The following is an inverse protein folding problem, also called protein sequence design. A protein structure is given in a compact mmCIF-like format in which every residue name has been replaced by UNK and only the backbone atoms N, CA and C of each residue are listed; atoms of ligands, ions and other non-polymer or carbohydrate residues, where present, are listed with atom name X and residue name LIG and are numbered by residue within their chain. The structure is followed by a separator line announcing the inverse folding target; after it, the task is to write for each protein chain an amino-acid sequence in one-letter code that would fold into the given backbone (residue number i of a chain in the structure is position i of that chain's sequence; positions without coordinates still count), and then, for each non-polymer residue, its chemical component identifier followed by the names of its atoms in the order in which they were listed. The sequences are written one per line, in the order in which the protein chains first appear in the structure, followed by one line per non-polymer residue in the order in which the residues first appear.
data_IF_609161032307
#
_entry.id   IF_609161032307
#
_cell.length_a   1.000
_cell.length_b   1.000
_cell.length_c   1.000
_cell.angle_alpha   90.00
_cell.angle_beta   90.00
_cell.angle_gamma   90.00
#
_symmetry.space_group_name_H-M   'P 1'
#
loop_
_entity.id
_entity.type
_entity.pdbx_description
1 polymer ?
#
# COMPACT_ATOMS: atom_id res chain seq x y z
N UNK A 1 0.35 -2.08 -3.71
CA UNK A 1 -1.21 -2.34 -4.48
C UNK A 1 -2.09 -1.75 -3.47
N UNK A 2 -2.22 -2.39 -2.22
CA UNK A 2 -3.21 -1.97 -1.16
C UNK A 2 -2.77 -0.54 -0.64
N UNK A 3 -1.82 -0.21 -0.86
CA UNK A 3 -1.64 0.92 -0.53
C UNK A 3 -1.99 2.36 -2.10
N UNK A 4 -1.80 1.64 -2.75
CA UNK A 4 -2.57 2.28 -4.02
C UNK A 4 -4.27 2.67 -3.66
N UNK A 5 -4.55 1.57 -3.41
CA UNK A 5 -6.32 1.76 -3.35
C UNK A 5 -6.56 2.55 -2.27
N UNK A 6 -5.88 2.69 -1.18
CA UNK A 6 -6.15 2.84 0.23
C UNK A 6 -5.79 4.47 -0.06
N UNK A 7 -4.85 4.89 -1.14
CA UNK A 7 -4.42 5.74 -0.88
C UNK A 7 -5.71 7.34 -2.05
N UNK A 8 -6.36 6.17 -3.21
CA UNK A 8 -7.04 6.79 -4.09
C UNK A 8 -8.22 6.94 -3.20
N UNK A 9 -8.80 6.07 -2.06
CA UNK A 9 -10.02 6.27 -1.38
C UNK A 9 -9.90 7.28 -0.12
N UNK A 10 -8.81 7.87 0.84
CA UNK A 10 -8.91 8.15 1.71
C UNK A 10 -7.55 9.32 1.77
N UNK A 11 -6.82 9.49 0.62
CA UNK A 11 -5.57 10.17 0.37
C UNK A 11 -4.76 9.96 1.31
N UNK A 12 -3.64 10.70 1.71
CA UNK A 12 -2.06 10.27 2.52
C UNK A 12 -1.31 10.14 1.71
N UNK A 13 -0.38 9.98 2.24
CA UNK A 13 1.04 9.53 2.15
C UNK A 13 1.40 8.02 2.24
N UNK A 14 1.91 7.57 1.23
CA UNK A 14 2.87 6.38 1.20
C UNK A 14 3.88 6.24 1.59
N UNK A 15 3.93 5.60 2.45
CA UNK A 15 5.59 4.90 3.18
C UNK A 15 5.95 3.56 3.04
N UNK A 16 7.07 3.57 3.26
CA UNK A 16 8.01 2.34 2.92
C UNK A 16 8.75 1.44 3.95
N UNK A 17 9.02 -0.13 4.13
CA UNK A 17 9.82 -0.53 4.98
C UNK A 17 10.25 -1.77 3.92
N UNK A 18 12.15 -1.74 4.70
CA UNK A 18 12.28 -3.50 4.05
C UNK A 18 12.22 -4.66 5.08
N UNK A 19 11.35 -5.52 4.18
CA UNK A 19 11.04 -6.82 4.85
C UNK A 19 11.80 -7.89 4.45
N UNK A 20 12.04 -9.08 4.82
CA UNK A 20 12.89 -9.79 4.05
C UNK A 20 11.88 -10.64 2.55
N UNK A 21 10.47 -9.97 2.69
CA UNK A 21 10.29 -10.34 1.29
C UNK A 21 10.27 -9.43 -0.16
N UNK A 22 11.06 -8.22 0.13
CA UNK A 22 11.30 -7.29 -0.18
C UNK A 22 10.66 -5.39 0.21
N UNK A 23 10.39 -4.60 -0.57
CA UNK A 23 10.12 -3.50 -0.19
C UNK A 23 8.22 -3.90 0.13
N UNK A 24 7.85 -3.29 1.54
CA UNK A 24 6.64 -3.02 1.57
C UNK A 24 5.77 -1.41 1.72
N UNK A 25 4.88 -1.10 1.60
CA UNK A 25 4.23 -0.40 1.51
C UNK A 25 2.74 -0.20 1.73
N UNK A 26 2.97 0.94 2.86
CA UNK A 26 1.77 1.51 3.43
C UNK A 26 1.18 2.31 3.78
N UNK A 27 0.11 3.32 4.47
CA UNK A 27 -0.09 4.46 4.54
C UNK A 27 -0.07 5.47 5.52
N UNK A 28 0.11 6.74 5.51
CA UNK A 28 -0.10 7.45 6.20
C UNK A 28 -1.19 8.29 6.17
N UNK A 29 -2.13 8.32 7.12
CA UNK A 29 -3.42 9.41 6.88
C UNK A 29 -3.78 10.25 8.20
N UNK A 30 -4.10 11.02 8.20
CA UNK A 30 -4.40 11.97 9.42
C UNK A 30 -2.91 12.29 10.57
N UNK A 31 -1.91 11.73 10.15
CA UNK A 31 -0.84 11.33 11.15
C UNK A 31 -0.63 9.85 12.21
N UNK A 32 -1.83 8.94 11.27
CA UNK A 32 -1.50 7.89 11.57
C UNK A 32 -1.38 6.47 11.06
N UNK A 33 -0.59 5.85 11.33
CA UNK A 33 -0.32 4.83 10.13
C UNK A 33 -1.19 3.37 9.85
N UNK A 34 -1.33 3.05 8.48
CA UNK A 34 -2.74 2.20 8.24
C UNK A 34 -1.78 1.22 7.60
N UNK A 35 -2.01 -0.06 7.67
CA UNK A 35 -1.36 -0.62 7.31
C UNK A 35 -2.44 -1.99 7.37
N UNK A 36 -3.36 -1.75 5.93
CA UNK A 36 -3.97 -3.51 5.74
C UNK A 36 -4.18 -4.33 5.54
N UNK A 37 -2.64 -5.00 5.57
CA UNK A 37 -1.89 -6.15 4.74
C UNK A 37 -0.73 -6.48 6.21
N UNK A 38 -0.94 -6.30 7.07
CA UNK A 38 -0.05 -6.46 8.41
C UNK A 38 -0.29 -8.21 8.54
N UNK A 39 -1.47 -8.53 8.27
CA UNK A 39 -1.48 -10.14 8.97
C UNK A 39 -0.77 -11.13 7.76
N UNK A 40 -0.18 -10.25 6.88
CA UNK A 40 -0.29 -11.47 5.28
C UNK A 40 1.58 -11.55 5.76
N UNK A 41 2.19 -11.11 6.99
CA UNK A 41 3.65 -11.25 7.45
C UNK A 41 3.33 -12.49 8.53
N UNK A 42 4.27 -13.23 8.79
CA UNK A 42 4.62 -14.28 9.54
C UNK A 42 5.50 -13.70 10.34
N UNK A 43 5.82 -12.75 10.43
CA UNK A 43 7.08 -11.53 11.57
C UNK A 43 6.81 -10.50 11.57
N UNK A 44 6.75 -9.45 12.36
CA UNK A 44 6.47 -8.55 12.82
C UNK A 44 7.14 -7.20 11.78
N UNK A 45 6.09 -6.42 10.94
CA UNK A 45 7.22 -5.36 10.28
C UNK A 45 7.60 -4.54 10.81
N UNK A 46 8.76 -3.85 10.32
CA UNK A 46 9.82 -3.14 11.06
C UNK A 46 9.03 -1.56 10.86
N UNK A 47 8.13 -1.10 10.06
CA UNK A 47 7.82 -0.11 9.56
C UNK A 47 9.05 1.44 9.96
N UNK A 48 10.03 1.44 9.07
CA UNK A 48 10.97 2.57 9.12
C UNK A 48 9.97 3.60 8.83
N UNK A 49 9.07 3.62 8.20
CA UNK A 49 8.16 5.21 7.78
C UNK A 49 9.04 5.91 6.87
N UNK A 50 9.37 4.82 5.78
CA UNK A 50 10.38 5.90 4.60
C UNK A 50 9.72 6.23 3.45
N UNK A 51 9.36 8.10 3.45
CA UNK A 51 8.37 8.01 2.20
C UNK A 51 8.94 7.85 0.80
N UNK A 52 7.64 7.69 0.33
CA UNK A 52 7.35 6.88 -0.75
C UNK A 52 6.47 7.81 -2.08
N UNK A 53 6.89 7.20 -3.25
CA UNK A 53 5.76 7.68 -4.34
C UNK A 53 4.38 6.91 -4.70
N UNK A 54 3.61 7.77 -5.52
CA UNK A 54 2.89 6.71 -5.75
C UNK A 54 3.59 5.88 -7.02
N UNK A 55 4.02 6.38 -7.74
CA UNK A 55 4.66 5.85 -9.12
C UNK A 55 5.91 4.79 -8.35
N UNK A 56 6.57 4.62 -7.33
CA UNK A 56 7.23 3.81 -6.29
C UNK A 56 6.54 2.73 -6.46
N UNK A 57 5.30 2.90 -5.97
CA UNK A 57 4.08 2.16 -5.55
C UNK A 57 3.52 0.96 -6.80
N UNK A 58 3.66 1.80 -7.66
CA UNK A 58 2.60 1.49 -8.89
C UNK A 58 3.95 0.55 -10.10
N UNK A 59 4.90 0.61 -9.89
CA UNK A 59 6.29 0.39 -10.35
C UNK A 59 6.47 -1.44 -9.66
N UNK A 60 5.79 -1.08 -8.01
CA UNK A 60 6.01 -2.34 -7.70
C UNK A 60 4.97 -3.61 -8.05
N UNK A 61 3.96 -3.10 -8.69
CA UNK A 61 2.89 -4.10 -8.94
C UNK A 61 2.18 -3.78 -10.61
N UNK A 62 2.30 -5.21 -11.21
CA UNK A 62 1.13 -5.38 -12.18
C UNK A 62 0.44 -4.27 -12.44
N UNK A 63 0.28 -3.65 -13.77
CA UNK A 63 -0.96 -2.58 -13.88
C UNK A 63 -1.89 -3.33 -13.99
N UNK A 64 -2.10 -4.15 -14.38
CA UNK A 64 -3.57 -5.48 -14.94
C UNK A 64 -4.11 -5.48 -13.56
N UNK A 65 -3.39 -5.96 -12.40
CA UNK A 65 -3.75 -6.35 -11.05
C UNK A 65 -4.61 -4.68 -10.52
N UNK A 66 -3.76 -4.06 -10.86
CA UNK A 66 -3.97 -2.68 -9.75
C UNK A 66 -5.45 -2.18 -10.53
N UNK A 67 -5.55 -1.96 -12.04
CA UNK A 67 -6.78 -2.25 -12.86
C UNK A 67 -7.79 -3.19 -12.50
N UNK A 68 -8.04 -4.18 -12.35
CA UNK A 68 -8.78 -5.23 -11.72
C UNK A 68 -9.30 -5.36 -10.58
N UNK A 69 -8.31 -4.76 -9.55
CA UNK A 69 -8.81 -4.48 -8.35
C UNK A 69 -9.59 -3.42 -8.40
N UNK A 70 -8.96 -2.44 -8.75
CA UNK A 70 -10.04 -0.89 -8.68
C UNK A 70 -11.02 -0.91 -9.24
N UNK A 71 -11.29 -1.87 -10.24
CA UNK A 71 -12.42 -2.26 -11.45
C UNK A 71 -13.71 -3.13 -10.33
N UNK A 72 -13.09 -4.35 -9.79
CA UNK A 72 -14.07 -5.14 -8.61
C UNK A 72 -14.31 -4.13 -7.60
N UNK A 73 -13.64 -3.19 -6.91
CA UNK A 73 -14.27 -2.06 -6.00
C UNK A 73 -15.26 -1.04 -6.32
N UNK A 74 -14.86 -0.45 -7.58
CA UNK A 74 -16.30 0.07 -7.70
C UNK A 74 -16.98 -0.91 -8.16
N UNK A 75 -17.58 -1.98 -8.40
CA UNK A 75 -18.79 -2.87 -8.86
C UNK A 75 -19.46 -3.14 -7.04
N UNK A 76 -18.38 -3.31 -6.41
CA UNK A 76 -19.22 -2.99 -4.96
C UNK A 76 -19.65 -2.35 -4.22
N UNK A 77 -19.91 -1.09 -5.09
CA UNK A 77 -20.56 0.23 -4.51
C UNK A 77 -22.35 -0.26 -5.24
#
# INVERSE_FOLDING_TARGET
MTSLVVQDYFGGDILTTQTPGGTHFYNRIDGKMWDLTVSQFAEPVPYDDTPSTREAALADTSPEKYALLVSRLKASR
#
